data_IF_077315218458
#
_entry.id   IF_077315218458
#
_cell.length_a   1.000
_cell.length_b   1.000
_cell.length_c   1.000
_cell.angle_alpha   90.00
_cell.angle_beta   90.00
_cell.angle_gamma   90.00
#
_symmetry.space_group_name_H-M   'P 1'
#
loop_
_entity.id
_entity.type
_entity.pdbx_description
1 polymer ?
#
# COMPACT_ATOMS: atom_id res chain seq x y z
N UNK A 1 0.74 28.71 14.26
CA UNK A 1 0.03 28.04 14.58
C UNK A 1 -1.10 29.31 13.47
N UNK A 2 -0.69 30.13 13.24
CA UNK A 2 -1.65 31.04 12.08
C UNK A 2 -1.67 30.62 10.70
N UNK A 3 -1.02 29.83 10.25
CA UNK A 3 -0.22 28.72 8.89
C UNK A 3 -0.95 28.04 8.81
N UNK A 4 -1.19 26.71 9.22
CA UNK A 4 -1.97 25.74 9.46
C UNK A 4 -3.15 25.87 9.69
N UNK A 5 -3.61 26.99 10.28
CA UNK A 5 -5.28 26.82 10.30
C UNK A 5 -5.84 27.47 8.84
N UNK A 6 -4.93 28.26 8.43
CA UNK A 6 -5.28 28.69 6.46
C UNK A 6 -4.94 28.01 5.64
N UNK A 7 -3.86 26.62 5.57
CA UNK A 7 -4.20 25.62 5.00
C UNK A 7 -5.24 25.11 5.10
N UNK A 8 -5.36 24.22 6.07
CA UNK A 8 -6.88 23.67 5.88
C UNK A 8 -8.14 24.00 5.67
N UNK A 9 -7.83 25.58 5.75
CA UNK A 9 -9.31 26.20 5.48
C UNK A 9 -9.07 26.38 3.19
N UNK A 10 -7.69 26.29 2.91
CA UNK A 10 -7.58 26.56 1.94
C UNK A 10 -7.81 25.50 1.19
N UNK A 11 -7.30 24.47 1.67
CA UNK A 11 -7.15 22.94 1.07
C UNK A 11 -8.17 21.94 1.78
N UNK A 12 -9.85 22.28 1.18
CA UNK A 12 -10.52 21.52 1.52
C UNK A 12 -10.52 20.11 0.01
N UNK A 13 -9.81 18.98 0.61
CA UNK A 13 -9.44 18.15 -0.20
C UNK A 13 -8.85 16.90 0.00
N UNK A 14 -9.27 15.63 -0.80
CA UNK A 14 -9.13 14.95 -0.11
C UNK A 14 -7.84 14.23 -0.10
N UNK A 15 -6.90 13.51 0.91
CA UNK A 15 -5.21 13.09 0.40
C UNK A 15 -5.12 11.55 0.30
N UNK A 16 -3.79 11.02 -0.57
CA UNK A 16 -3.67 9.81 -0.40
C UNK A 16 -2.54 9.19 0.55
N UNK A 17 -2.67 8.42 1.48
CA UNK A 17 -1.72 7.54 2.57
C UNK A 17 -1.53 6.45 1.34
N UNK A 18 0.24 6.20 1.46
CA UNK A 18 0.83 5.29 1.17
C UNK A 18 1.08 4.82 2.22
N UNK A 19 0.84 3.24 1.92
CA UNK A 19 0.95 2.23 3.07
C UNK A 19 1.89 1.05 2.45
N UNK A 20 2.72 0.97 3.22
CA UNK A 20 4.38 0.09 2.94
C UNK A 20 3.75 -1.13 3.20
N UNK A 21 3.96 -2.16 2.98
CA UNK A 21 4.45 -3.88 3.49
C UNK A 21 5.63 -4.13 3.34
N UNK A 22 7.03 -4.09 3.95
CA UNK A 22 8.31 -4.01 3.90
C UNK A 22 8.51 -5.91 3.86
N UNK A 23 7.82 -6.79 4.70
CA UNK A 23 7.45 -7.74 4.71
C UNK A 23 6.65 -8.41 3.14
N UNK A 24 6.86 -8.59 2.58
CA UNK A 24 5.79 -9.34 1.67
C UNK A 24 5.80 -10.75 2.09
N UNK A 25 4.43 -11.22 1.90
CA UNK A 25 4.37 -12.60 2.13
C UNK A 25 4.26 -13.39 1.15
N UNK A 26 4.26 -14.61 0.97
CA UNK A 26 4.55 -15.27 -0.79
C UNK A 26 2.59 -15.34 -1.10
N UNK A 27 3.31 -14.26 -2.23
CA UNK A 27 1.46 -14.03 -2.98
C UNK A 27 1.32 -14.99 -4.10
N UNK A 28 1.91 -16.10 -3.77
CA UNK A 28 1.48 -17.36 -4.99
C UNK A 28 0.56 -18.36 -4.17
N UNK A 29 0.89 -18.13 -2.79
CA UNK A 29 -0.45 -18.67 -2.08
C UNK A 29 -1.54 -17.92 -1.69
N UNK A 30 -2.97 -18.65 -2.06
CA UNK A 30 -3.95 -18.32 -1.86
C UNK A 30 -4.28 -17.64 -0.08
N UNK A 31 -4.06 -18.28 0.63
CA UNK A 31 -4.06 -17.91 2.00
C UNK A 31 -3.10 -16.52 2.56
N UNK A 32 -2.70 -16.46 1.55
CA UNK A 32 -1.39 -15.15 1.94
C UNK A 32 -2.30 -13.97 1.34
N UNK A 33 -2.77 -14.05 0.02
CA UNK A 33 -3.41 -13.23 -0.59
C UNK A 33 -5.10 -12.55 0.36
N UNK A 34 -5.78 -14.01 0.71
CA UNK A 34 -6.87 -13.55 1.30
C UNK A 34 -6.30 -12.82 2.57
N UNK A 35 -4.90 -12.98 3.09
CA UNK A 35 -4.63 -12.28 4.17
C UNK A 35 -4.14 -10.82 4.20
N UNK A 36 -4.09 -10.68 2.95
CA UNK A 36 -3.33 -9.38 2.53
C UNK A 36 -4.76 -8.79 2.37
N UNK A 37 -5.70 -8.98 1.59
CA UNK A 37 -7.01 -8.54 1.18
C UNK A 37 -7.58 -7.92 2.68
N UNK A 38 -7.80 -8.60 3.58
CA UNK A 38 -8.45 -8.00 4.79
C UNK A 38 -7.00 -7.36 5.68
N UNK A 39 -6.02 -7.23 5.51
CA UNK A 39 -5.54 -6.00 6.04
C UNK A 39 -5.55 -5.01 5.00
N UNK A 40 -6.12 -5.01 3.91
CA UNK A 40 -6.52 -3.96 2.77
C UNK A 40 -7.49 -3.17 3.63
N UNK A 41 -8.44 -4.15 3.92
CA UNK A 41 -10.17 -3.42 4.16
C UNK A 41 -9.94 -3.07 5.38
N UNK A 42 -9.52 -3.86 6.66
CA UNK A 42 -8.75 -3.18 8.01
C UNK A 42 -8.56 -1.60 7.60
N UNK A 43 -7.99 -1.06 6.66
CA UNK A 43 -7.35 0.04 6.53
C UNK A 43 -8.44 1.42 5.70
N UNK A 44 -9.32 0.08 4.63
CA UNK A 44 -10.51 0.63 3.78
C UNK A 44 -11.49 1.30 4.84
N UNK A 45 -11.71 0.71 6.17
CA UNK A 45 -12.64 0.82 7.09
C UNK A 45 -12.07 1.53 7.96
N UNK A 46 -11.31 2.37 8.47
CA UNK A 46 -10.87 3.40 8.96
C UNK A 46 -11.90 4.56 8.91
N UNK A 47 -12.10 5.13 10.12
CA UNK A 47 -13.03 6.93 9.64
C UNK A 47 -12.09 7.61 8.17
N UNK A 48 -13.04 8.65 8.12
CA UNK A 48 -12.37 9.16 6.68
C UNK A 48 -11.72 8.38 6.05
N UNK A 49 -11.87 7.47 5.54
CA UNK A 49 -11.17 6.65 4.49
C UNK A 49 -11.93 6.67 3.36
N UNK A 50 -12.11 6.82 2.26
CA UNK A 50 -13.22 6.67 1.29
C UNK A 50 -13.58 5.41 0.56
N UNK A 51 -12.73 3.99 1.44
CA UNK A 51 -13.08 2.68 1.30
C UNK A 51 -12.52 2.25 0.34
N UNK A 52 -13.17 1.37 -0.22
CA UNK A 52 -12.72 0.43 -1.51
C UNK A 52 -12.74 0.90 -2.83
N UNK A 53 -13.70 2.25 -3.10
CA UNK A 53 -13.02 2.63 -3.66
C UNK A 53 -11.99 3.74 -4.47
N UNK A 54 -11.84 4.04 -3.36
CA UNK A 54 -10.61 5.66 -3.22
C UNK A 54 -9.50 4.66 -2.94
N UNK A 55 -9.49 2.98 -2.75
CA UNK A 55 -7.60 2.15 -2.75
C UNK A 55 -7.36 1.64 -4.14
N UNK A 56 -6.55 2.05 -4.08
CA UNK A 56 -5.38 2.13 -5.58
C UNK A 56 -4.26 0.63 -4.82
N UNK A 57 -4.86 -0.54 -5.17
CA UNK A 57 -4.16 -1.93 -4.81
C UNK A 57 -4.23 -3.22 -5.64
N UNK A 58 -2.69 -2.97 -5.92
CA UNK A 58 -2.31 -4.01 -7.32
C UNK A 58 -3.01 -5.00 -7.54
N UNK A 59 -3.29 -5.86 -6.67
CA UNK A 59 -3.49 -7.26 -6.48
C UNK A 59 -5.10 -7.48 -6.87
N UNK A 60 -5.54 -6.51 -6.59
CA UNK A 60 -6.97 -6.59 -6.84
C UNK A 60 -6.97 -6.39 -8.60
N UNK A 61 -6.53 -5.76 -9.54
CA UNK A 61 -6.34 -5.30 -10.69
C UNK A 61 -5.54 -6.22 -11.14
N UNK A 62 -4.59 -6.91 -10.90
CA UNK A 62 -3.83 -8.03 -11.32
C UNK A 62 -4.77 -9.27 -11.23
N UNK A 63 -5.44 -9.70 -10.46
CA UNK A 63 -6.27 -11.10 -10.24
C UNK A 63 -7.28 -10.59 -11.54
N UNK A 64 -7.66 -9.53 -11.43
CA UNK A 64 -8.87 -9.51 -12.86
C UNK A 64 -7.81 -9.39 -14.30
N UNK A 65 -6.53 -8.93 -14.17
CA UNK A 65 -5.99 -9.30 -15.25
C UNK A 65 -5.91 -10.23 -15.89
N UNK A 66 -5.19 -11.30 -15.11
CA UNK A 66 -5.38 -12.77 -15.18
C UNK A 66 -6.24 -14.01 -15.28
N UNK A 67 -7.43 -13.00 -14.88
CA UNK A 67 -8.52 -13.97 -15.01
C UNK A 67 -9.01 -13.64 -16.86
N UNK A 68 -8.68 -12.58 -17.18
CA UNK A 68 -9.25 -12.11 -18.80
C UNK A 68 -8.50 -12.44 -19.46
N UNK A 69 -6.97 -12.52 -19.56
CA UNK A 69 -6.15 -12.61 -20.08
C UNK A 69 -5.78 -14.54 -20.25
N UNK A 70 -6.45 -15.15 -19.76
CA UNK A 70 -6.30 -16.40 -19.31
C UNK A 70 -4.79 -16.63 -19.10
N UNK A 71 -3.75 -15.52 -18.39
CA UNK A 71 -2.48 -15.97 -17.67
C UNK A 71 -2.77 -16.88 -16.46
N UNK A 72 -2.76 -18.57 -16.95
CA UNK A 72 -2.90 -19.41 -15.74
C UNK A 72 -1.92 -18.76 -14.51
N UNK A 73 -2.28 -18.75 -13.57
CA UNK A 73 -1.68 -18.81 -12.49
C UNK A 73 -1.27 -19.95 -11.99
N UNK A 74 -0.29 -20.68 -12.87
CA UNK A 74 -0.41 -22.39 -12.17
C UNK A 74 -0.30 -22.01 -10.38
N UNK A 75 -1.18 -23.11 -10.32
CA UNK A 75 -1.34 -23.00 -8.88
C UNK A 75 -0.16 -23.21 -7.86
N UNK A 76 -0.01 -21.90 -7.10
CA UNK A 76 0.75 -22.46 -5.93
C UNK A 76 2.38 -22.44 -6.45
N UNK A 77 2.36 -21.88 -7.45
CA UNK A 77 3.92 -21.53 -8.26
C UNK A 77 4.51 -19.92 -8.15
N UNK A 78 5.73 -20.25 -7.30
CA UNK A 78 5.86 -19.11 -6.82
C UNK A 78 6.75 -18.00 -7.97
N UNK A 79 6.92 -18.78 -8.65
CA UNK A 79 8.10 -18.28 -9.93
C UNK A 79 6.86 -17.51 -10.99
N UNK A 80 6.21 -18.40 -11.23
CA UNK A 80 5.34 -18.05 -12.54
C UNK A 80 4.26 -16.61 -12.06
N UNK A 81 3.90 -17.01 -10.31
CA UNK A 81 3.45 -15.95 -10.14
C UNK A 81 4.00 -14.47 -10.03
N UNK A 82 5.61 -14.71 -9.12
CA UNK A 82 6.31 -13.44 -8.86
C UNK A 82 6.65 -12.53 -10.90
N UNK A 83 7.39 -13.39 -11.46
CA UNK A 83 7.49 -13.10 -12.98
C UNK A 83 5.96 -12.50 -13.76
N UNK A 84 5.14 -12.99 -13.73
CA UNK A 84 3.46 -12.74 -13.94
C UNK A 84 3.07 -11.30 -13.43
N UNK A 85 3.39 -10.99 -12.42
CA UNK A 85 2.81 -9.49 -11.56
C UNK A 85 4.34 -8.85 -12.02
N UNK A 86 5.44 -9.09 -11.90
CA UNK A 86 6.93 -8.10 -12.60
C UNK A 86 6.36 -7.59 -13.78
N UNK A 87 6.28 -8.50 -14.81
CA UNK A 87 5.93 -8.18 -16.15
C UNK A 87 4.45 -7.59 -16.56
N UNK A 88 3.65 -7.42 -16.01
CA UNK A 88 2.23 -6.57 -15.31
C UNK A 88 2.32 -5.19 -15.31
N UNK A 89 3.39 -4.91 -14.00
CA UNK A 89 3.44 -4.02 -13.12
C UNK A 89 4.53 -2.86 -14.21
N UNK A 90 5.03 -3.33 -15.36
CA UNK A 90 6.05 -2.60 -16.08
C UNK A 90 4.83 -2.35 -17.45
N UNK A 91 4.20 -2.92 -17.79
CA UNK A 91 3.22 -2.59 -18.45
C UNK A 91 2.65 -1.10 -18.65
N UNK A 92 2.55 -0.40 -19.32
CA UNK A 92 2.10 0.66 -19.40
C UNK A 92 0.23 0.84 -19.28
N UNK A 93 -0.03 0.15 -18.63
CA UNK A 93 -1.60 0.45 -17.89
C UNK A 93 -2.00 1.87 -18.02
N UNK A 94 -2.68 2.55 -18.67
CA UNK A 94 -3.49 4.32 -18.63
C UNK A 94 -2.89 4.99 -17.46
N UNK A 95 -1.60 5.35 -17.98
CA UNK A 95 -0.97 6.68 -17.36
C UNK A 95 -0.36 5.67 -15.69
N UNK A 96 -0.71 4.76 -15.46
CA UNK A 96 -0.14 4.55 -13.82
C UNK A 96 1.07 3.17 -14.05
N UNK A 97 2.30 3.72 -13.73
CA UNK A 97 3.24 2.86 -13.12
C UNK A 97 3.56 1.98 -11.85
N UNK A 98 2.72 0.99 -12.25
CA UNK A 98 2.95 -0.35 -10.89
C UNK A 98 3.72 -0.59 -10.53
N UNK A 99 4.86 -0.84 -11.24
CA UNK A 99 6.07 -0.90 -11.50
C UNK A 99 7.26 -0.24 -10.36
N UNK A 100 6.55 0.85 -9.80
CA UNK A 100 7.36 2.07 -8.31
C UNK A 100 6.57 1.50 -7.28
N UNK A 101 5.29 0.92 -7.25
CA UNK A 101 4.88 -0.34 -6.08
C UNK A 101 5.31 -1.06 -5.36
N UNK A 102 6.31 -1.91 -6.26
CA UNK A 102 6.96 -2.93 -5.77
C UNK A 102 8.58 -2.57 -5.59
N UNK A 103 9.52 -3.74 -4.63
CA UNK A 103 10.73 -3.97 -4.12
C UNK A 103 10.97 -5.37 -4.96
N UNK A 104 11.89 -5.50 -6.15
CA UNK A 104 11.99 -6.87 -6.12
C UNK A 104 13.50 -7.09 -5.90
N UNK A 105 13.63 -8.36 -5.45
CA UNK A 105 15.14 -9.26 -5.23
C UNK A 105 15.43 -9.85 -6.77
N UNK A 106 16.78 -9.35 -6.73
CA UNK A 106 17.78 -9.69 -8.01
C UNK A 106 17.03 -9.14 -9.25
N UNK A 107 16.42 -8.01 -9.16
CA UNK A 107 15.75 -7.16 -10.55
C UNK A 107 16.73 -7.17 -11.67
N UNK A 108 18.39 -7.19 -11.00
CA UNK A 108 19.42 -7.10 -11.91
C UNK A 108 19.89 -8.09 -12.28
N UNK A 109 19.13 -9.13 -12.84
CA UNK A 109 19.97 -10.29 -13.27
C UNK A 109 20.02 -10.42 -14.49
N UNK A 110 21.25 -10.62 -15.28
CA UNK A 110 21.72 -10.52 -16.32
C UNK A 110 20.68 -12.18 -16.77
N UNK A 111 20.30 -12.40 -17.96
CA UNK A 111 19.85 -13.57 -18.22
C UNK A 111 21.13 -14.76 -18.55
N UNK A 112 20.89 -15.82 -17.63
CA UNK A 112 21.74 -17.22 -17.50
C UNK A 112 20.87 -18.31 -17.32
N UNK A 113 21.23 -19.45 -18.15
CA UNK A 113 20.63 -20.48 -18.06
C UNK A 113 19.83 -20.33 -17.31
N UNK A 114 19.93 -20.49 -15.75
CA UNK A 114 20.08 -20.83 -14.46
C UNK A 114 18.45 -19.40 -14.07
N UNK A 115 17.62 -19.78 -13.97
CA UNK A 115 16.55 -19.85 -12.80
C UNK A 115 16.01 -18.40 -12.55
N UNK A 116 15.41 -17.29 -12.61
CA UNK A 116 15.50 -16.00 -12.57
C UNK A 116 14.93 -16.35 -10.84
N UNK A 117 15.53 -15.68 -9.99
CA UNK A 117 15.17 -15.65 -8.34
C UNK A 117 14.56 -14.47 -8.01
N UNK A 118 13.77 -13.65 -9.28
CA UNK A 118 12.57 -12.98 -8.70
C UNK A 118 11.95 -13.16 -7.72
N UNK A 119 12.33 -12.52 -6.54
CA UNK A 119 11.28 -12.35 -5.53
C UNK A 119 10.47 -11.33 -4.73
N UNK A 120 9.59 -10.97 -4.28
CA UNK A 120 8.60 -9.99 -4.12
C UNK A 120 8.99 -9.77 -2.89
N UNK A 121 9.91 -8.81 -2.43
CA UNK A 121 10.52 -8.41 -1.27
C UNK A 121 9.43 -7.24 -0.59
N UNK A 122 9.16 -6.19 -0.92
CA UNK A 122 8.53 -5.32 -0.65
C UNK A 122 6.76 -4.97 -1.56
N UNK A 123 6.39 -3.90 -1.23
CA UNK A 123 5.24 -3.32 -2.46
C UNK A 123 4.05 -2.16 -1.28
N UNK A 124 3.85 -1.57 -1.98
CA UNK A 124 2.96 -0.41 -1.26
C UNK A 124 1.92 -0.47 -2.08
N UNK A 125 0.15 -0.01 -1.27
CA UNK A 125 -1.05 0.61 -1.60
C UNK A 125 -1.20 1.97 -1.82
N UNK A 126 -2.24 2.65 -1.87
CA UNK A 126 -2.57 3.62 -1.72
C UNK A 126 -4.19 4.07 -1.20
N UNK A 127 -4.70 4.26 -0.41
CA UNK A 127 -5.88 4.42 0.36
C UNK A 127 -6.10 6.10 0.23
N UNK A 128 -7.34 6.71 -0.63
CA UNK A 128 -7.86 8.24 -0.46
C UNK A 128 -8.39 7.75 0.91
N UNK A 129 -8.21 9.14 1.13
CA UNK A 129 -9.26 9.74 2.28
C UNK A 129 -9.12 11.11 2.46
N UNK A 130 -10.59 11.40 3.06
CA UNK A 130 -11.11 12.70 2.87
C UNK A 130 -11.91 13.42 3.96
N UNK A 131 -12.36 14.24 4.61
CA UNK A 131 -13.09 15.29 5.38
C UNK A 131 -11.78 15.45 6.39
N UNK A 132 -10.60 15.81 6.19
CA UNK A 132 -9.62 16.20 7.71
C UNK A 132 -10.47 18.02 7.75
N UNK A 133 -11.15 18.36 8.88
CA UNK A 133 -11.45 19.87 9.38
C UNK A 133 -10.24 20.17 10.16
N UNK A 134 -9.85 19.55 10.91
CA UNK A 134 -8.53 20.15 12.05
C UNK A 134 -7.44 19.50 11.81
N UNK A 135 -6.50 19.82 12.69
CA UNK A 135 -5.16 18.93 13.21
C UNK A 135 -6.01 17.83 14.11
N UNK A 136 -6.21 17.13 15.12
CA UNK A 136 -7.18 16.33 15.72
C UNK A 136 -7.53 15.66 14.45
N UNK A 137 -8.10 15.60 14.28
CA UNK A 137 -8.59 14.38 12.39
C UNK A 137 -7.37 14.05 12.18
N UNK A 138 -6.21 15.06 11.59
CA UNK A 138 -5.11 14.28 11.52
C UNK A 138 -4.57 13.45 12.59
N UNK A 139 -4.44 13.67 14.06
CA UNK A 139 -3.97 12.27 15.01
C UNK A 139 -4.57 11.96 14.91
N UNK A 140 -5.87 11.51 14.90
CA UNK A 140 -7.09 10.28 15.46
C UNK A 140 -6.52 9.68 14.23
N UNK A 141 -6.69 9.89 12.73
CA UNK A 141 -6.42 8.82 11.76
C UNK A 141 -4.83 8.68 11.40
N UNK A 142 -4.17 9.07 11.66
CA UNK A 142 -2.68 8.82 12.07
C UNK A 142 -2.52 7.61 13.39
N UNK A 143 -3.36 7.57 14.79
CA UNK A 143 -3.29 6.86 15.46
C UNK A 143 -4.07 5.57 14.81
N UNK A 144 -5.06 5.89 14.42
CA UNK A 144 -5.92 4.34 14.26
C UNK A 144 -5.21 3.86 13.05
N UNK A 145 -4.42 4.49 12.15
CA UNK A 145 -3.12 3.76 10.80
C UNK A 145 -2.32 2.75 11.44
N UNK A 146 -1.93 3.15 12.81
CA UNK A 146 -1.04 2.67 13.37
C UNK A 146 -0.82 1.36 13.97
N UNK A 147 -2.43 1.56 14.83
CA UNK A 147 -3.06 0.68 15.28
C UNK A 147 -3.38 -0.86 14.13
N UNK A 148 -3.79 -0.43 13.30
CA UNK A 148 -4.36 -1.55 12.17
C UNK A 148 -3.00 -1.84 11.35
N UNK A 149 -1.18 -1.16 11.47
CA UNK A 149 -0.31 -1.55 11.48
C UNK A 149 0.45 -2.55 12.49
N UNK A 150 -0.07 -2.14 13.63
CA UNK A 150 0.50 -3.00 14.62
C UNK A 150 -0.29 -4.27 15.20
N UNK A 151 -0.87 -4.79 14.35
CA UNK A 151 -2.40 -6.04 14.44
C UNK A 151 -1.53 -7.24 13.85
N UNK A 152 -0.36 -6.30 12.20
CA UNK A 152 0.51 -7.00 11.17
C UNK A 152 1.86 -6.72 11.29
N UNK A 153 2.07 -6.83 12.56
CA UNK A 153 4.19 -6.86 12.64
C UNK A 153 4.63 -7.98 12.16
N UNK A 154 4.55 -8.83 11.84
CA UNK A 154 5.49 -9.74 10.70
C UNK A 154 5.35 -9.11 9.46
N UNK A 155 4.52 -8.42 9.05
CA UNK A 155 4.42 -7.78 7.68
C UNK A 155 4.64 -6.44 7.96
N UNK A 156 5.60 -5.84 8.99
CA UNK A 156 6.37 -4.78 9.48
C UNK A 156 5.78 -3.34 8.03
N UNK A 157 4.32 -3.30 8.27
CA UNK A 157 3.28 -2.31 7.75
C UNK A 157 4.02 -0.71 8.24
N UNK A 158 4.25 -0.31 7.44
CA UNK A 158 4.19 1.38 7.44
C UNK A 158 3.33 2.44 6.64
N UNK A 159 2.82 3.61 7.41
CA UNK A 159 2.01 4.24 6.42
C UNK A 159 2.64 5.77 6.40
N UNK A 160 2.50 6.57 5.39
CA UNK A 160 3.17 7.61 4.94
C UNK A 160 2.20 8.33 4.17
N UNK A 161 2.03 9.42 4.51
CA UNK A 161 1.08 10.62 3.86
C UNK A 161 2.12 11.68 3.55
N UNK A 162 1.57 12.55 2.65
CA UNK A 162 2.80 13.95 2.44
C UNK A 162 2.46 15.06 3.64
N UNK A 163 2.83 15.50 4.58
CA UNK A 163 2.37 16.54 5.04
C UNK A 163 2.27 15.87 7.05
N UNK A 164 2.99 14.43 6.95
CA UNK A 164 2.86 13.68 8.21
C UNK A 164 3.83 14.23 9.52
N UNK A 165 5.11 14.78 8.93
CA UNK A 165 6.15 15.26 9.61
C UNK A 165 5.87 15.90 10.34
N UNK A 166 4.28 16.77 10.87
CA UNK A 166 3.97 18.04 11.26
C UNK A 166 3.23 17.42 12.57
N UNK A 167 2.61 16.02 12.05
CA UNK A 167 1.39 15.48 13.09
C UNK A 167 2.41 14.91 14.10
N UNK A 168 3.23 13.83 13.39
CA UNK A 168 3.91 13.12 14.04
C UNK A 168 5.05 13.88 15.57
N UNK A 169 5.23 15.44 14.93
CA UNK A 169 6.08 16.75 16.05
C UNK A 169 4.97 16.64 17.64
N UNK A 170 3.51 16.72 17.06
CA UNK A 170 2.25 16.89 18.03
C UNK A 170 2.03 15.89 19.08
N UNK A 171 2.34 14.84 18.33
CA UNK A 171 2.05 12.84 19.00
C UNK A 171 3.44 13.32 20.18
N UNK A 172 4.82 13.48 20.01
CA UNK A 172 5.76 13.68 20.70
C UNK A 172 5.46 14.80 22.19
N UNK A 173 5.23 15.95 21.69
CA UNK A 173 4.81 16.50 22.53
C UNK A 173 3.90 16.20 23.54
N UNK A 174 2.59 15.81 23.29
CA UNK A 174 1.73 15.41 23.83
C UNK A 174 1.94 14.13 24.97
N UNK A 175 2.81 13.61 24.24
CA UNK A 175 3.28 12.60 25.38
C UNK A 175 4.72 12.59 26.62
N UNK A 176 4.58 14.58 26.70
CA UNK A 176 6.04 14.85 28.03
C UNK A 176 5.25 15.76 29.12
N UNK A 177 3.91 15.58 28.87
CA UNK A 177 3.14 16.38 29.99
C UNK A 177 2.08 15.27 30.30
#
# INVERSE_FOLDING_TARGET
>A
MRTMKMEIDLFHGGDQIEIAIVLAPNMSLKIERERINKLVEEFENIPYCIGKNGTEFWLREYIKYAEQTGSFLLKDDNWSWNRGVYEWSRLFAFYKLWSQDFVWENDQITPTDNWDPLEMRSFRFRIGVTNFNNANDLVLVTQMLREVASRHKDLQVYTFQHGRAIADQKIKEARII
#
